data_IF_998679471800
#
_entry.id   IF_998679471800
#
_cell.length_a   1.000
_cell.length_b   1.000
_cell.length_c   1.000
_cell.angle_alpha   90.00
_cell.angle_beta   90.00
_cell.angle_gamma   90.00
#
_symmetry.space_group_name_H-M   'P 1'
#
loop_
_entity.id
_entity.type
_entity.pdbx_description
1 polymer ?
#
# COMPACT_ATOMS: atom_id res chain seq x y z
N UNK A 1 21.16 -0.95 -7.97
CA UNK A 1 20.64 0.02 -6.79
C UNK A 1 19.41 -1.40 -5.87
N UNK A 2 19.98 -2.10 -4.89
CA UNK A 2 19.21 -2.72 -4.24
C UNK A 2 18.10 -2.23 -3.27
N UNK A 3 16.82 -2.24 -3.58
CA UNK A 3 15.69 -1.95 -2.75
C UNK A 3 15.08 -3.50 -2.16
N UNK A 4 15.48 -3.61 -1.05
CA UNK A 4 15.13 -4.56 -0.09
C UNK A 4 14.02 -3.33 0.86
N UNK A 5 12.59 -3.85 1.11
CA UNK A 5 11.78 -4.12 2.40
C UNK A 5 10.69 -3.89 2.30
N UNK A 6 10.16 -4.99 1.76
CA UNK A 6 8.75 -5.91 1.94
C UNK A 6 8.43 -6.05 3.32
N UNK A 7 7.63 -5.10 4.20
CA UNK A 7 7.32 -5.29 5.57
C UNK A 7 6.10 -6.19 5.80
N UNK A 8 6.71 -6.89 6.38
CA UNK A 8 5.11 -8.42 6.17
C UNK A 8 4.89 -8.07 8.14
N UNK A 9 3.82 -7.18 7.84
CA UNK A 9 2.97 -7.36 8.88
C UNK A 9 1.94 -8.67 9.07
N UNK A 10 2.54 -9.57 9.82
CA UNK A 10 2.07 -10.78 10.26
C UNK A 10 0.96 -10.80 11.57
N UNK A 11 -0.29 -10.24 11.73
CA UNK A 11 -0.89 -10.20 12.62
C UNK A 11 -1.36 -11.54 12.89
N UNK A 12 -0.47 -12.46 13.56
CA UNK A 12 -1.08 -13.50 14.04
C UNK A 12 -1.75 -13.77 15.23
N UNK A 13 -3.27 -13.67 15.55
CA UNK A 13 -4.07 -13.53 16.68
C UNK A 13 -4.65 -14.63 16.52
N UNK A 14 -4.80 -15.81 17.15
CA UNK A 14 -5.94 -16.86 17.66
C UNK A 14 -5.17 -17.71 18.74
N UNK A 15 -5.75 -17.56 19.99
CA UNK A 15 -5.42 -18.59 20.82
C UNK A 15 -6.51 -20.10 20.95
N UNK A 16 -5.63 -20.54 21.51
CA UNK A 16 -6.68 -22.11 22.42
C UNK A 16 -7.51 -22.86 21.64
N UNK A 17 -7.13 -24.37 22.24
CA UNK A 17 -7.73 -25.45 22.37
C UNK A 17 -7.83 -26.16 21.04
N UNK A 18 -7.09 -27.35 21.11
CA UNK A 18 -7.37 -28.86 21.19
C UNK A 18 -6.12 -29.94 22.07
N UNK A 19 -6.69 -30.49 22.70
CA UNK A 19 -5.66 -31.38 24.05
C UNK A 19 -6.10 -32.79 23.36
N UNK A 20 -5.10 -33.88 23.23
CA UNK A 20 -4.90 -35.19 23.15
C UNK A 20 -4.37 -36.20 22.60
N UNK A 21 -3.42 -36.38 22.15
CA UNK A 21 -3.01 -38.10 22.74
C UNK A 21 -1.92 -38.53 22.94
N UNK A 22 -1.41 -39.49 23.73
CA UNK A 22 -0.02 -39.82 23.72
C UNK A 22 -0.12 -41.56 23.88
N UNK A 23 1.41 -41.71 23.11
CA UNK A 23 1.84 -43.17 23.29
C UNK A 23 2.89 -42.73 22.47
N UNK A 24 4.63 -42.44 23.86
CA UNK A 24 5.69 -43.99 23.39
C UNK A 24 6.55 -43.89 22.69
N UNK A 25 8.03 -43.38 23.02
CA UNK A 25 8.90 -44.46 23.19
C UNK A 25 10.07 -44.57 23.00
N UNK A 26 11.56 -44.52 22.84
CA UNK A 26 12.29 -44.33 22.00
C UNK A 26 13.65 -43.29 22.43
N UNK A 27 14.19 -44.45 23.97
CA UNK A 27 15.69 -44.00 24.36
C UNK A 27 17.07 -43.56 23.12
N UNK A 28 17.92 -42.84 23.08
CA UNK A 28 18.48 -42.33 24.14
C UNK A 28 19.75 -41.23 23.21
N UNK A 29 20.21 -40.59 23.93
CA UNK A 29 22.06 -39.57 23.55
C UNK A 29 21.88 -38.56 24.58
N UNK A 30 22.98 -38.72 25.38
CA UNK A 30 24.09 -38.08 25.83
C UNK A 30 23.77 -36.37 26.45
N UNK A 31 23.28 -36.36 27.47
CA UNK A 31 24.10 -35.69 27.96
C UNK A 31 25.69 -34.48 27.37
N UNK A 32 25.13 -33.16 26.97
CA UNK A 32 25.64 -32.37 26.92
C UNK A 32 25.48 -31.00 27.58
N UNK A 33 25.17 -30.30 28.72
CA UNK A 33 25.27 -29.09 29.07
C UNK A 33 26.60 -28.26 29.37
N UNK A 34 26.94 -26.94 29.33
CA UNK A 34 26.08 -26.19 29.42
C UNK A 34 26.06 -24.87 28.26
N UNK A 35 25.01 -24.53 28.71
CA UNK A 35 24.70 -22.99 27.60
C UNK A 35 25.82 -21.97 28.21
N UNK A 36 26.35 -21.28 26.84
CA UNK A 36 26.68 -19.93 27.33
C UNK A 36 26.64 -19.28 25.48
N UNK A 37 26.45 -19.09 24.92
CA UNK A 37 26.45 -18.18 23.56
C UNK A 37 25.46 -18.05 23.09
N UNK A 38 24.15 -17.35 23.95
CA UNK A 38 22.84 -16.85 23.51
C UNK A 38 22.33 -15.86 24.68
N UNK A 39 23.29 -14.90 24.34
CA UNK A 39 23.55 -13.35 25.27
C UNK A 39 23.96 -11.79 24.22
N UNK A 40 24.25 -11.78 23.06
CA UNK A 40 24.68 -10.48 22.69
C UNK A 40 23.98 -10.46 20.96
N UNK A 41 22.80 -11.06 20.17
CA UNK A 41 22.51 -11.00 19.22
C UNK A 41 21.49 -10.15 19.24
N UNK A 42 21.40 -9.02 19.63
CA UNK A 42 20.58 -7.80 18.55
C UNK A 42 19.25 -7.04 19.39
N UNK A 43 19.64 -6.31 20.82
CA UNK A 43 19.44 -5.25 21.24
C UNK A 43 19.57 -4.25 20.28
N UNK A 44 18.31 -3.95 18.75
CA UNK A 44 18.99 -3.64 17.83
C UNK A 44 16.99 -3.37 17.27
N UNK A 45 16.31 -3.34 17.83
CA UNK A 45 14.74 -3.31 17.32
C UNK A 45 13.77 -2.17 18.51
N UNK A 46 14.63 -0.81 18.58
CA UNK A 46 13.97 -0.15 19.32
C UNK A 46 14.36 1.33 19.45
N UNK A 47 14.76 2.03 18.13
CA UNK A 47 14.87 3.73 18.21
C UNK A 47 13.68 3.58 17.43
N UNK A 48 12.47 3.72 18.19
CA UNK A 48 11.28 4.71 17.62
C UNK A 48 12.25 6.41 17.98
N UNK A 49 12.76 6.85 16.50
CA UNK A 49 12.46 8.05 16.57
C UNK A 49 11.56 8.70 16.81
N UNK A 50 11.23 9.93 17.70
CA UNK A 50 9.74 10.01 17.62
C UNK A 50 9.59 10.76 15.99
N UNK A 51 8.50 10.26 15.53
CA UNK A 51 8.19 11.63 13.90
C UNK A 51 9.23 12.96 14.64
N UNK A 52 9.37 13.89 13.92
CA UNK A 52 9.22 15.28 13.40
C UNK A 52 7.84 15.68 14.31
N UNK A 53 7.57 16.40 15.41
CA UNK A 53 5.82 16.63 15.96
C UNK A 53 5.44 18.11 14.66
N UNK A 54 5.16 17.35 13.95
CA UNK A 54 5.09 18.65 12.73
C UNK A 54 3.89 19.42 13.37
N UNK A 55 3.99 20.63 13.02
CA UNK A 55 2.82 21.56 13.39
C UNK A 55 1.85 21.66 12.03
N UNK A 56 0.69 21.36 12.52
CA UNK A 56 -0.47 21.02 11.12
C UNK A 56 -1.79 21.48 11.57
N UNK A 57 -1.73 23.07 10.47
CA UNK A 57 -2.79 23.63 11.35
C UNK A 57 -4.32 23.26 10.51
N UNK A 58 -5.49 23.96 11.11
CA UNK A 58 -6.61 23.22 10.90
C UNK A 58 -7.25 23.41 9.14
N UNK A 59 -6.21 24.64 8.52
CA UNK A 59 -6.39 25.11 6.74
C UNK A 59 -5.69 23.93 6.19
N UNK A 60 -4.76 23.21 6.34
CA UNK A 60 -3.56 22.63 5.93
C UNK A 60 -4.45 21.61 6.23
N UNK A 61 -4.95 20.79 7.32
CA UNK A 61 -5.90 19.85 7.04
C UNK A 61 -7.00 19.56 6.18
N UNK A 62 -7.81 20.44 5.80
CA UNK A 62 -8.65 20.69 5.20
C UNK A 62 -8.10 20.75 3.01
N UNK A 63 -6.55 21.61 3.16
CA UNK A 63 -6.25 21.33 1.87
C UNK A 63 -5.79 19.66 1.83
N UNK A 64 -5.23 19.36 3.03
CA UNK A 64 -5.05 17.91 2.75
C UNK A 64 -6.11 16.93 2.95
N UNK A 65 -7.34 17.29 3.33
CA UNK A 65 -8.16 16.02 2.90
C UNK A 65 -9.19 16.14 1.54
N UNK A 66 -8.90 17.30 1.25
CA UNK A 66 -9.66 17.39 -0.52
C UNK A 66 -8.56 17.00 -1.31
N UNK A 67 -7.03 17.03 -1.28
CA UNK A 67 -6.11 16.52 -2.24
C UNK A 67 -6.08 15.15 -1.91
N UNK A 68 -6.32 14.47 -0.71
CA UNK A 68 -6.36 13.33 -0.45
C UNK A 68 -7.61 12.61 -1.04
N UNK A 69 -8.94 13.01 -1.31
CA UNK A 69 -10.28 12.67 -2.20
C UNK A 69 -10.10 12.31 -3.36
N UNK A 70 -8.89 13.36 -3.85
CA UNK A 70 -9.14 13.85 -5.18
C UNK A 70 -8.20 12.61 -5.74
N UNK A 71 -6.99 12.12 -4.96
CA UNK A 71 -6.17 11.58 -4.78
C UNK A 71 -6.72 9.95 -5.10
N UNK A 72 -7.84 9.45 -3.91
CA UNK A 72 -8.27 8.27 -4.06
C UNK A 72 -9.42 7.88 -5.47
N UNK A 73 -9.85 9.05 -6.11
CA UNK A 73 -10.58 9.18 -7.58
C UNK A 73 -9.70 8.89 -8.28
N UNK A 74 -8.22 9.43 -8.40
CA UNK A 74 -7.48 9.22 -9.72
C UNK A 74 -7.18 7.83 -9.26
N UNK A 75 -7.06 7.09 -8.10
CA UNK A 75 -6.23 5.96 -8.02
C UNK A 75 -7.38 4.70 -8.19
N UNK A 76 -8.45 5.25 -8.06
CA UNK A 76 -9.76 4.77 -8.67
C UNK A 76 -10.03 3.78 -10.04
N UNK A 77 -9.81 5.31 -10.80
CA UNK A 77 -9.90 5.20 -11.91
C UNK A 77 -8.68 4.83 -12.49
N UNK A 78 -7.39 4.92 -12.36
CA UNK A 78 -6.24 4.11 -12.89
C UNK A 78 -5.86 2.75 -12.63
N UNK A 79 -6.81 1.97 -11.18
CA UNK A 79 -7.30 0.70 -11.36
C UNK A 79 -7.79 0.10 -12.33
N UNK A 80 -8.83 1.17 -12.98
CA UNK A 80 -10.00 0.29 -14.00
C UNK A 80 -9.43 0.56 -15.14
N UNK A 81 -8.69 1.44 -15.27
CA UNK A 81 -7.70 1.64 -16.85
C UNK A 81 -6.29 0.55 -17.11
N UNK A 82 -5.76 0.42 -15.76
CA UNK A 82 -4.83 -0.59 -16.30
C UNK A 82 -5.40 -1.67 -16.59
N UNK A 83 -6.53 -2.69 -16.27
CA UNK A 83 -7.33 -3.37 -16.05
C UNK A 83 -7.68 -3.73 -17.90
N UNK A 84 -8.24 -2.35 -17.84
CA UNK A 84 -8.57 -1.95 -20.02
C UNK A 84 -7.20 -2.21 -20.42
N UNK A 85 -6.21 -1.80 -20.15
CA UNK A 85 -4.89 -1.68 -21.24
C UNK A 85 -4.42 -3.39 -21.43
N UNK A 86 -4.56 -3.95 -20.26
CA UNK A 86 -4.10 -4.97 -20.12
C UNK A 86 -5.35 -6.09 -21.05
N UNK A 87 -6.34 -6.16 -20.89
CA UNK A 87 -7.91 -6.20 -21.63
C UNK A 87 -7.51 -6.16 -23.34
N UNK A 88 -7.12 -4.93 -23.75
CA UNK A 88 -7.22 -4.40 -24.79
C UNK A 88 -5.68 -4.69 -25.74
N UNK A 89 -4.70 -5.30 -24.64
CA UNK A 89 -3.82 -5.89 -25.62
C UNK A 89 -4.51 -7.44 -25.88
N UNK A 90 -5.37 -7.91 -25.48
CA UNK A 90 -5.95 -9.22 -25.85
C UNK A 90 -5.11 -10.25 -25.06
N UNK A 91 -4.52 -9.66 -23.69
CA UNK A 91 -4.07 -10.63 -22.73
C UNK A 91 -5.35 -10.78 -21.75
N UNK A 92 -4.81 -11.44 -21.06
CA UNK A 92 -5.82 -11.76 -19.84
C UNK A 92 -5.15 -11.73 -18.33
N UNK A 93 -5.93 -10.93 -17.48
CA UNK A 93 -5.45 -9.96 -16.47
C UNK A 93 -4.46 -11.29 -15.51
N UNK A 94 -5.16 -12.39 -15.24
CA UNK A 94 -4.57 -13.54 -14.31
C UNK A 94 -2.56 -13.66 -15.10
N UNK A 95 -3.06 -13.65 -16.53
CA UNK A 95 -1.88 -14.10 -16.87
C UNK A 95 -0.64 -12.82 -16.98
N UNK A 96 -1.37 -11.50 -17.36
CA UNK A 96 -1.05 -10.48 -17.04
C UNK A 96 0.39 -10.74 -15.52
N UNK A 97 -0.36 -10.82 -14.32
CA UNK A 97 0.00 -11.27 -12.59
C UNK A 97 0.75 -12.03 -12.65
N UNK A 98 0.49 -13.32 -13.52
CA UNK A 98 1.71 -14.16 -13.10
C UNK A 98 2.71 -13.75 -13.73
N UNK A 99 3.23 -13.39 -14.88
CA UNK A 99 4.00 -12.72 -15.84
C UNK A 99 5.08 -11.70 -14.94
N UNK A 100 4.40 -10.79 -14.44
CA UNK A 100 4.63 -9.51 -13.68
C UNK A 100 5.56 -9.65 -12.45
N UNK A 101 4.41 -11.26 -11.46
CA UNK A 101 5.17 -11.33 -10.30
C UNK A 101 6.43 -12.40 -10.68
N UNK A 102 6.35 -13.46 -11.65
CA UNK A 102 7.42 -13.95 -12.02
C UNK A 102 8.75 -13.18 -12.32
N UNK A 103 8.83 -12.01 -13.74
CA UNK A 103 9.59 -11.20 -13.19
C UNK A 103 10.28 -10.37 -12.13
N UNK A 104 9.42 -9.49 -10.93
CA UNK A 104 9.75 -9.17 -10.21
C UNK A 104 10.03 -9.68 -9.70
N UNK A 105 10.32 -11.08 -9.17
CA UNK A 105 11.00 -12.14 -8.66
C UNK A 105 12.11 -12.66 -9.16
N UNK A 106 12.38 -12.14 -10.39
CA UNK A 106 14.01 -12.18 -11.32
C UNK A 106 13.78 -13.79 -11.79
N UNK A 107 12.57 -14.38 -11.66
CA UNK A 107 12.23 -15.53 -12.91
C UNK A 107 12.87 -15.49 -14.30
N UNK A 108 13.05 -16.60 -14.86
CA UNK A 108 13.27 -16.82 -16.67
C UNK A 108 11.82 -16.80 -16.87
N UNK A 109 11.69 -16.01 -18.10
CA UNK A 109 10.47 -16.31 -18.96
C UNK A 109 10.00 -17.85 -19.68
N UNK A 110 11.57 -18.34 -19.74
CA UNK A 110 11.61 -19.69 -20.15
C UNK A 110 11.22 -20.59 -19.06
N UNK A 111 10.92 -20.48 -17.35
CA UNK A 111 10.26 -21.59 -16.84
C UNK A 111 9.29 -20.94 -16.41
N UNK A 112 8.42 -20.33 -17.17
CA UNK A 112 7.23 -19.69 -17.12
C UNK A 112 6.17 -20.64 -18.41
N UNK A 113 4.93 -21.45 -17.60
CA UNK A 113 3.73 -21.81 -18.61
C UNK A 113 3.26 -21.01 -19.47
N UNK A 114 3.78 -19.46 -20.47
CA UNK A 114 2.85 -18.68 -20.99
C UNK A 114 3.42 -18.95 -22.56
N UNK A 115 2.72 -18.38 -23.54
CA UNK A 115 3.50 -18.71 -24.44
C UNK A 115 3.81 -17.28 -25.11
N UNK A 116 5.01 -17.42 -25.95
CA UNK A 116 5.14 -15.86 -26.85
C UNK A 116 4.64 -14.89 -26.92
N UNK A 117 3.59 -15.10 -27.46
CA UNK A 117 2.34 -14.23 -27.84
C UNK A 117 1.84 -13.29 -26.12
N UNK A 118 2.41 -14.07 -25.91
CA UNK A 118 1.49 -13.63 -24.10
C UNK A 118 2.47 -12.42 -23.75
N UNK A 119 3.97 -13.41 -23.43
CA UNK A 119 4.99 -12.58 -23.77
C UNK A 119 5.21 -10.87 -23.86
N UNK A 120 5.20 -11.33 -25.41
CA UNK A 120 4.87 -9.84 -26.30
C UNK A 120 3.79 -9.13 -26.03
N UNK A 121 2.58 -9.49 -25.84
CA UNK A 121 1.41 -8.81 -24.86
C UNK A 121 1.63 -8.09 -24.14
N UNK A 122 2.20 -8.78 -22.66
CA UNK A 122 2.48 -8.24 -21.70
C UNK A 122 3.63 -7.01 -21.71
N UNK A 123 4.83 -7.34 -22.72
CA UNK A 123 5.69 -6.12 -22.97
C UNK A 123 5.02 -4.90 -23.52
N UNK A 124 3.60 -5.07 -24.46
CA UNK A 124 3.06 -3.78 -25.12
C UNK A 124 2.61 -3.32 -23.68
N UNK A 125 1.25 -4.19 -23.00
CA UNK A 125 0.57 -3.81 -21.91
C UNK A 125 1.53 -3.01 -20.74
N UNK A 126 2.57 -3.38 -20.82
CA UNK A 126 3.28 -2.73 -19.55
C UNK A 126 4.13 -1.73 -19.87
N UNK A 127 4.11 -1.23 -21.21
CA UNK A 127 4.51 -0.07 -21.58
C UNK A 127 3.99 0.95 -21.77
N UNK A 128 2.30 0.44 -21.98
CA UNK A 128 1.19 1.46 -21.98
C UNK A 128 0.83 1.97 -20.79
N UNK A 129 0.59 0.61 -19.32
CA UNK A 129 0.62 1.10 -18.20
C UNK A 129 1.60 2.26 -17.94
N UNK A 130 3.06 2.08 -18.26
CA UNK A 130 4.09 2.88 -18.07
C UNK A 130 4.07 4.21 -18.05
N UNK A 131 3.46 4.38 -19.60
CA UNK A 131 2.83 5.47 -19.87
C UNK A 131 1.76 6.21 -19.08
N UNK A 132 0.43 5.61 -18.59
CA UNK A 132 -0.42 5.82 -17.98
C UNK A 132 0.15 6.37 -16.52
N UNK A 133 1.07 5.69 -15.83
CA UNK A 133 1.33 5.51 -14.36
C UNK A 133 2.53 7.02 -14.50
N UNK A 134 2.96 7.64 -15.71
CA UNK A 134 3.68 8.97 -15.43
C UNK A 134 2.70 9.99 -15.64
N UNK A 135 1.59 9.90 -16.73
CA UNK A 135 -0.06 11.04 -16.48
C UNK A 135 -0.78 10.85 -15.15
N UNK A 136 -0.63 9.58 -14.69
CA UNK A 136 -0.91 10.07 -13.15
C UNK A 136 -0.56 10.73 -11.90
N UNK A 137 0.89 10.80 -12.01
CA UNK A 137 1.68 11.20 -11.28
C UNK A 137 1.74 12.73 -11.50
N UNK A 138 1.62 12.90 -13.00
CA UNK A 138 0.91 14.65 -13.35
C UNK A 138 -0.03 14.87 -13.07
N UNK A 139 -0.91 13.92 -12.85
CA UNK A 139 -2.59 14.57 -12.60
C UNK A 139 -2.49 14.39 -10.91
N UNK A 140 -2.00 13.67 -10.07
CA UNK A 140 -1.55 13.80 -8.35
C UNK A 140 -1.13 15.33 -8.42
N UNK A 141 0.28 15.78 -9.30
CA UNK A 141 1.11 16.73 -8.78
C UNK A 141 0.08 17.94 -9.07
N UNK A 142 -0.80 18.15 -9.81
CA UNK A 142 -1.74 19.28 -10.71
C UNK A 142 -2.58 19.16 -9.93
N UNK A 143 -3.23 18.28 -9.14
CA UNK A 143 -4.05 18.44 -7.83
C UNK A 143 -3.28 19.25 -6.40
N UNK A 144 -2.23 18.64 -5.98
CA UNK A 144 -1.70 18.97 -4.56
C UNK A 144 -1.84 20.09 -5.01
N UNK A 145 -1.60 20.96 -6.39
CA UNK A 145 -0.96 22.50 -6.11
C UNK A 145 -2.16 22.91 -6.93
N UNK A 146 -3.06 22.59 -7.31
CA UNK A 146 -4.76 22.94 -7.05
C UNK A 146 -5.68 23.17 -6.15
N UNK A 147 -5.07 22.78 -4.92
CA UNK A 147 -5.87 22.91 -3.39
C UNK A 147 -4.58 23.96 -2.69
N UNK A 148 -3.37 24.63 -3.48
CA UNK A 148 -2.44 25.45 -2.47
C UNK A 148 -1.78 24.60 -1.70
N UNK A 149 -1.35 23.30 -1.84
CA UNK A 149 -0.17 22.79 -0.80
C UNK A 149 0.98 22.33 -1.89
N UNK A 150 2.08 22.10 -1.21
CA UNK A 150 3.14 21.59 -2.13
C UNK A 150 3.50 20.21 -1.86
N UNK A 151 3.99 19.69 -3.06
CA UNK A 151 4.37 17.97 -3.15
C UNK A 151 4.93 17.38 -1.52
N UNK A 152 5.93 18.63 -1.33
CA UNK A 152 7.29 18.03 0.00
C UNK A 152 6.24 17.85 0.86
N UNK A 153 5.40 19.12 1.53
CA UNK A 153 4.12 18.85 2.78
C UNK A 153 3.48 18.08 2.13
N UNK A 154 2.57 17.58 1.43
CA UNK A 154 1.40 17.01 1.18
C UNK A 154 2.08 15.35 2.04
N UNK A 155 3.50 14.70 1.18
CA UNK A 155 4.58 13.80 1.75
C UNK A 155 4.87 13.95 3.22
N UNK A 156 5.55 14.94 3.64
CA UNK A 156 5.49 15.32 5.26
C UNK A 156 4.21 14.97 5.96
N UNK A 157 2.84 15.47 5.26
CA UNK A 157 1.67 15.90 6.08
C UNK A 157 1.32 13.76 6.44
N UNK A 158 1.58 12.76 4.98
CA UNK A 158 1.28 11.50 4.52
C UNK A 158 2.21 10.81 5.89
N UNK A 159 3.45 11.30 5.71
CA UNK A 159 4.21 10.68 7.06
C UNK A 159 3.70 10.43 8.28
N UNK A 160 3.31 12.27 8.64
CA UNK A 160 2.99 12.31 10.15
C UNK A 160 1.85 11.80 10.81
N UNK A 161 0.56 11.83 9.55
CA UNK A 161 -0.45 10.57 9.53
C UNK A 161 -0.51 9.50 10.21
N UNK A 162 0.76 8.70 9.82
CA UNK A 162 1.00 7.31 9.98
C UNK A 162 1.47 7.05 11.15
N UNK A 163 1.92 8.30 12.24
CA UNK A 163 2.49 8.24 13.36
C UNK A 163 1.76 8.65 13.96
N UNK A 164 1.03 9.72 14.00
CA UNK A 164 0.16 10.86 14.95
C UNK A 164 -0.80 10.14 15.08
N UNK A 165 -1.78 9.24 16.28
CA UNK A 165 -2.75 9.43 15.88
C UNK A 165 -4.03 10.60 16.32
N UNK A 166 -3.75 11.65 16.93
CA UNK A 166 -4.39 12.46 17.14
C UNK A 166 -4.94 12.86 15.71
N UNK A 167 -3.75 13.71 15.14
CA UNK A 167 -3.91 14.09 13.27
C UNK A 167 -4.46 12.88 12.56
N UNK A 168 -4.86 11.80 13.16
CA UNK A 168 -5.27 10.75 12.04
C UNK A 168 -6.57 10.82 12.74
N UNK A 169 -7.15 11.11 13.92
CA UNK A 169 -8.50 11.49 14.39
C UNK A 169 -9.10 12.95 13.96
N UNK A 170 -8.24 13.90 13.81
CA UNK A 170 -8.97 15.19 13.19
C UNK A 170 -9.13 15.14 11.98
N UNK A 171 -8.11 14.24 11.03
CA UNK A 171 -8.69 14.19 9.24
C UNK A 171 -9.97 13.38 9.10
N UNK A 172 -10.16 12.10 10.36
CA UNK A 172 -11.39 11.42 9.77
C UNK A 172 -12.32 12.11 10.06
N UNK A 173 -12.41 12.90 11.38
CA UNK A 173 -13.44 13.85 12.01
C UNK A 173 -14.00 14.85 10.44
N UNK A 174 -12.74 15.79 10.04
CA UNK A 174 -12.96 16.64 9.04
C UNK A 174 -13.89 15.85 7.47
N UNK A 175 -13.12 14.68 7.15
CA UNK A 175 -13.60 13.78 6.23
C UNK A 175 -15.14 13.64 6.41
N UNK A 176 -15.53 13.40 7.67
CA UNK A 176 -17.02 12.99 8.06
C UNK A 176 -18.27 14.66 7.66
N UNK A 177 -17.16 15.55 8.59
CA UNK A 177 -18.10 16.91 8.38
C UNK A 177 -17.76 17.20 6.90
N UNK A 178 -17.22 16.77 6.40
CA UNK A 178 -16.95 17.62 4.42
C UNK A 178 -17.99 17.00 4.15
N UNK A 179 -18.33 15.29 4.39
CA UNK A 179 -19.42 14.51 3.54
C UNK A 179 -20.80 14.82 4.53
N UNK A 180 -21.01 14.93 5.34
CA UNK A 180 -22.30 15.85 5.53
C UNK A 180 -22.20 17.07 5.23
N UNK A 181 -21.93 18.30 4.90
CA UNK A 181 -21.91 19.20 4.83
C UNK A 181 -22.33 19.17 3.45
N UNK A 182 -22.21 17.99 2.38
CA UNK A 182 -21.69 18.36 0.95
C UNK A 182 -23.45 18.01 0.55
N UNK A 183 -23.74 16.49 1.67
CA UNK A 183 -25.14 15.89 1.55
C UNK A 183 -26.64 16.94 2.20
N UNK A 184 -26.50 17.83 3.02
CA UNK A 184 -26.99 18.55 3.18
C UNK A 184 -27.35 19.91 2.23
N UNK A 185 -26.09 20.15 1.47
CA UNK A 185 -26.19 21.33 0.32
C UNK A 185 -27.20 20.29 -0.56
N UNK A 186 -26.62 19.49 -1.43
CA UNK A 186 -27.82 18.46 -1.96
C UNK A 186 -29.35 18.68 -1.54
N UNK A 187 -29.58 18.19 -0.21
CA UNK A 187 -31.02 18.64 -0.11
C UNK A 187 -31.76 19.63 0.35
N UNK A 188 -30.65 20.95 -0.11
CA UNK A 188 -30.77 22.15 -0.48
C UNK A 188 -31.25 22.96 -1.37
N UNK A 189 -30.60 21.77 -2.27
CA UNK A 189 -30.60 22.13 -3.97
C UNK A 189 -31.86 21.51 -4.73
N UNK A 190 -33.28 20.79 -4.72
CA UNK A 190 -33.31 19.54 -5.60
C UNK A 190 -33.53 20.25 -6.73
N UNK A 191 -33.09 21.08 -7.42
CA UNK A 191 -33.51 22.16 -8.81
C UNK A 191 -32.10 21.45 -10.05
N UNK A 192 -31.71 20.22 -9.83
CA UNK A 192 -30.73 19.66 -10.70
C UNK A 192 -31.01 18.20 -11.49
N UNK A 193 -31.94 18.04 -11.78
CA UNK A 193 -32.21 16.35 -12.58
C UNK A 193 -33.44 17.30 -13.22
#
# INVERSE_FOLDING_TARGET
>A
MTFKYLSVIALALSMLACQSEQSEQGEAMTEQAPQEQQGEMQGQFDQQQAAPQVEVTDEELEEFVDVSTVAQEIQMEAQTDMVTVVEDEGLDVETYNVIAEARYNGQSDEELDVSADDLEKFDSASDRIGEMEEELDEKMAEAIEAEGMDMERFMELNMALQQDQELQQRVQQMMMDSQTNQQQQQQMNPEGS
#
